data_IF_062457566666
#
_entry.id   IF_062457566666
#
_cell.length_a   1.000
_cell.length_b   1.000
_cell.length_c   1.000
_cell.angle_alpha   90.00
_cell.angle_beta   90.00
_cell.angle_gamma   90.00
#
_symmetry.space_group_name_H-M   'P 1'
#
loop_
_entity.id
_entity.type
_entity.pdbx_description
1 polymer ?
#
# COMPACT_ATOMS: atom_id res chain seq x y z
N UNK A 1 -0.22 12.41 -5.09
CA UNK A 1 1.04 11.48 -4.66
C UNK A 1 1.45 12.03 -3.22
N UNK A 2 2.31 13.53 -3.89
CA UNK A 2 2.53 14.77 -2.81
C UNK A 2 2.26 14.98 -1.77
N UNK A 3 0.66 15.06 -1.69
CA UNK A 3 -0.06 15.16 -0.26
C UNK A 3 -0.20 13.97 0.43
N UNK A 4 -0.12 12.45 -0.16
CA UNK A 4 -0.09 11.02 0.49
C UNK A 4 0.93 11.46 1.17
N UNK A 5 2.15 11.65 -0.08
CA UNK A 5 3.40 11.05 1.16
C UNK A 5 4.15 12.13 2.04
N UNK A 6 3.38 13.28 2.27
CA UNK A 6 3.77 14.33 3.20
C UNK A 6 2.78 14.69 4.36
N UNK A 7 1.47 13.25 4.52
CA UNK A 7 0.66 13.68 5.53
C UNK A 7 1.93 12.84 6.46
N UNK A 8 1.91 13.65 7.73
CA UNK A 8 2.71 12.47 8.86
C UNK A 8 4.36 12.27 8.34
N UNK A 9 4.78 13.80 7.38
CA UNK A 9 5.59 13.24 6.78
C UNK A 9 6.56 11.87 6.76
N UNK A 10 5.36 11.75 5.39
CA UNK A 10 5.39 9.70 4.59
C UNK A 10 5.81 8.97 5.79
N UNK A 11 5.47 8.79 7.20
CA UNK A 11 5.00 7.78 8.21
C UNK A 11 3.75 7.81 8.47
N UNK A 12 3.32 7.17 7.19
CA UNK A 12 2.07 6.26 7.25
C UNK A 12 2.08 4.80 5.89
N UNK A 13 1.41 3.70 6.83
CA UNK A 13 1.80 2.29 5.68
C UNK A 13 1.15 2.38 4.87
N UNK A 14 0.01 3.33 4.18
CA UNK A 14 -0.14 3.75 3.22
C UNK A 14 0.57 5.22 2.14
N UNK A 15 1.17 5.35 3.00
CA UNK A 15 2.41 6.33 2.24
C UNK A 15 3.44 6.11 1.41
N UNK A 16 2.70 6.82 -0.31
CA UNK A 16 3.61 6.14 -1.49
C UNK A 16 5.13 5.88 -0.77
N UNK A 17 5.90 4.53 -1.48
CA UNK A 17 6.79 4.33 -0.71
C UNK A 17 8.13 4.39 -1.64
N UNK A 18 7.48 4.17 -3.28
CA UNK A 18 8.35 4.42 -4.66
C UNK A 18 7.06 4.86 -5.79
N UNK A 19 8.04 4.99 -6.68
CA UNK A 19 6.38 6.01 -7.75
C UNK A 19 7.66 5.08 -8.89
N UNK A 20 6.82 4.45 -9.98
CA UNK A 20 6.90 4.55 -11.12
C UNK A 20 6.65 5.03 -12.29
N UNK A 21 7.10 5.75 -12.45
CA UNK A 21 7.21 6.85 -14.37
C UNK A 21 7.60 6.48 -14.92
N UNK A 22 6.89 6.89 -16.20
CA UNK A 22 7.43 7.04 -17.67
C UNK A 22 8.90 7.26 -17.56
N UNK A 23 9.50 6.90 -17.94
CA UNK A 23 11.26 7.24 -18.28
C UNK A 23 11.44 8.77 -18.85
N UNK A 24 10.73 8.79 -20.30
CA UNK A 24 10.78 10.13 -21.02
C UNK A 24 10.23 11.06 -20.05
N UNK A 25 9.17 10.76 -18.95
CA UNK A 25 8.69 11.81 -17.76
C UNK A 25 9.12 11.89 -16.75
N UNK A 26 10.55 11.35 -16.44
CA UNK A 26 10.99 11.37 -14.90
C UNK A 26 11.42 12.73 -14.58
N UNK A 27 12.26 13.54 -15.08
CA UNK A 27 12.58 14.72 -14.54
C UNK A 27 11.14 15.74 -14.49
N UNK A 28 10.36 15.56 -15.68
CA UNK A 28 9.20 16.51 -15.49
C UNK A 28 7.98 15.98 -14.21
N UNK A 29 8.28 15.18 -13.63
CA UNK A 29 7.59 14.33 -12.91
C UNK A 29 8.49 14.44 -11.57
N UNK A 30 9.71 14.29 -11.57
CA UNK A 30 10.39 14.80 -10.25
C UNK A 30 10.43 16.69 -9.95
N UNK A 31 10.34 17.84 -10.83
CA UNK A 31 10.21 18.95 -11.03
C UNK A 31 8.86 18.92 -10.13
N UNK A 32 7.85 18.78 -10.72
CA UNK A 32 6.60 18.75 -10.14
C UNK A 32 6.09 18.46 -8.86
N UNK A 33 6.97 17.35 -8.45
CA UNK A 33 7.08 16.50 -6.88
C UNK A 33 7.56 18.06 -6.10
N UNK A 34 8.79 18.22 -6.60
CA UNK A 34 9.49 19.24 -5.82
C UNK A 34 8.83 20.53 -5.79
N UNK A 35 8.31 21.12 -6.50
CA UNK A 35 7.63 22.23 -6.88
C UNK A 35 6.38 22.15 -6.01
N UNK A 36 5.83 21.55 -6.08
CA UNK A 36 4.39 21.05 -5.32
C UNK A 36 4.54 21.06 -3.96
N UNK A 37 5.76 20.04 -3.23
CA UNK A 37 5.85 20.19 -2.18
C UNK A 37 6.49 21.52 -1.37
N UNK A 38 7.18 22.25 -2.62
CA UNK A 38 8.12 23.52 -1.82
C UNK A 38 6.83 24.47 -1.78
N UNK A 39 5.96 24.51 -2.43
CA UNK A 39 4.32 25.20 -2.21
C UNK A 39 4.10 24.93 -0.96
N UNK A 40 3.78 23.34 -0.38
CA UNK A 40 2.90 22.97 0.46
C UNK A 40 3.84 23.10 1.50
N UNK A 41 5.68 23.47 1.54
CA UNK A 41 5.97 23.83 2.59
C UNK A 41 6.76 24.84 2.31
N UNK A 42 7.01 25.72 2.42
CA UNK A 42 8.33 26.78 1.65
C UNK A 42 9.52 27.25 2.63
N UNK A 43 9.21 26.68 3.93
CA UNK A 43 10.17 26.25 5.25
C UNK A 43 10.20 25.14 6.15
N UNK A 44 11.17 24.53 6.75
CA UNK A 44 10.89 23.24 7.24
C UNK A 44 11.23 23.26 8.67
N UNK A 45 12.16 24.38 9.11
CA UNK A 45 12.14 24.17 10.56
C UNK A 45 11.20 25.14 11.00
N UNK A 46 11.10 26.28 10.68
CA UNK A 46 10.15 27.11 11.18
C UNK A 46 8.91 26.66 10.77
N UNK A 47 8.48 25.97 10.16
CA UNK A 47 7.25 25.42 9.75
C UNK A 47 6.51 24.86 10.57
N UNK A 48 5.18 24.84 11.34
CA UNK A 48 4.19 24.22 11.77
C UNK A 48 3.67 23.51 11.30
N UNK A 49 3.35 23.40 10.37
CA UNK A 49 2.38 22.18 9.08
C UNK A 49 3.47 20.95 8.76
N UNK A 50 4.82 21.38 8.98
CA UNK A 50 5.63 20.74 8.43
C UNK A 50 6.32 19.54 10.11
N UNK A 51 5.45 18.75 10.50
CA UNK A 51 6.02 17.51 11.53
C UNK A 51 7.20 16.88 11.54
N UNK A 52 7.67 15.79 12.34
CA UNK A 52 8.95 15.28 12.51
C UNK A 52 8.95 13.89 12.49
N UNK A 53 10.47 13.27 12.57
CA UNK A 53 10.51 11.64 12.47
C UNK A 53 10.13 11.62 14.16
N UNK A 54 9.60 10.92 14.06
CA UNK A 54 8.75 9.99 15.26
C UNK A 54 10.25 9.80 16.45
N UNK A 55 11.38 9.44 16.39
CA UNK A 55 12.73 9.87 17.17
C UNK A 55 14.23 9.75 16.53
N UNK A 56 14.96 10.05 17.33
CA UNK A 56 16.35 9.79 17.01
C UNK A 56 16.81 8.67 15.71
N UNK A 57 16.34 7.45 16.30
CA UNK A 57 16.74 6.02 16.07
C UNK A 57 16.16 6.23 14.33
N UNK A 58 14.75 6.53 14.20
CA UNK A 58 14.33 6.28 12.62
C UNK A 58 14.80 7.75 11.79
N UNK A 59 15.13 8.90 12.26
CA UNK A 59 15.85 9.80 11.52
C UNK A 59 17.35 9.56 11.29
N UNK A 60 17.69 8.76 12.21
CA UNK A 60 19.11 8.31 12.04
C UNK A 60 19.52 7.13 10.83
N UNK A 61 18.37 6.61 10.87
CA UNK A 61 18.04 5.59 9.99
C UNK A 61 17.69 5.79 8.73
N UNK A 62 16.71 6.72 8.72
CA UNK A 62 16.49 7.43 7.29
C UNK A 62 17.93 7.89 6.45
N UNK A 63 18.55 9.26 7.76
CA UNK A 63 19.75 9.68 6.81
C UNK A 63 20.84 8.67 6.36
N UNK A 64 21.10 7.70 7.04
CA UNK A 64 21.98 6.34 6.83
C UNK A 64 21.29 5.42 5.29
N UNK A 65 20.23 5.78 5.25
CA UNK A 65 19.53 5.66 3.53
C UNK A 65 20.28 6.51 2.48
N UNK A 66 19.88 7.96 3.11
CA UNK A 66 20.28 8.47 1.99
C UNK A 66 21.86 8.99 1.90
N UNK A 67 22.54 8.66 2.74
CA UNK A 67 24.19 8.59 2.78
C UNK A 67 24.71 7.53 1.58
N UNK A 68 24.25 6.16 2.05
CA UNK A 68 24.65 4.46 1.65
C UNK A 68 23.81 5.33 -0.22
N UNK A 69 23.03 6.03 -0.52
CA UNK A 69 22.39 6.11 -2.14
C UNK A 69 23.34 7.42 -2.23
N UNK A 70 23.68 7.96 -1.63
CA UNK A 70 25.02 9.27 -2.13
C UNK A 70 25.90 8.80 -2.61
N UNK A 71 26.56 7.51 -1.35
CA UNK A 71 27.92 6.89 -1.85
C UNK A 71 27.86 6.31 -2.81
N UNK A 72 26.84 5.29 -3.12
CA UNK A 72 26.63 4.69 -4.57
C UNK A 72 26.61 5.65 -5.64
N UNK A 73 26.61 6.65 -5.56
CA UNK A 73 26.33 7.32 -6.42
C UNK A 73 25.43 8.01 -6.82
N UNK A 74 23.84 6.95 -6.55
CA UNK A 74 22.56 7.44 -6.88
C UNK A 74 22.25 9.05 -6.70
N UNK A 75 21.17 8.94 -7.31
CA UNK A 75 21.15 11.10 -7.59
C UNK A 75 19.49 10.86 -6.47
N UNK A 76 20.19 11.82 -5.60
CA UNK A 76 19.64 12.25 -4.04
C UNK A 76 19.32 13.14 -4.37
N UNK A 77 17.97 13.74 -4.67
CA UNK A 77 17.20 15.46 -4.36
C UNK A 77 16.09 15.86 -3.24
N UNK A 78 16.94 16.10 -2.29
CA UNK A 78 16.68 16.79 -1.02
C UNK A 78 15.95 18.16 -1.83
N UNK A 79 14.79 18.34 -1.06
CA UNK A 79 13.47 19.58 -1.27
C UNK A 79 13.55 20.64 -0.32
N UNK A 80 14.80 21.43 0.01
CA UNK A 80 14.62 22.55 1.02
C UNK A 80 14.78 23.92 0.58
N UNK A 81 13.40 24.55 -0.30
CA UNK A 81 13.25 25.26 -0.56
C UNK A 81 14.35 26.55 0.04
N UNK A 82 14.26 26.66 1.20
CA UNK A 82 14.60 27.52 1.73
C UNK A 82 16.28 27.62 2.37
N UNK A 83 16.35 26.74 1.99
CA UNK A 83 17.99 26.61 2.54
C UNK A 83 18.27 26.25 3.72
N UNK A 84 17.54 26.11 4.53
CA UNK A 84 17.91 25.41 5.75
C UNK A 84 18.87 24.95 6.12
N UNK A 85 19.78 25.16 7.40
CA UNK A 85 20.89 24.25 7.57
C UNK A 85 20.11 23.38 9.04
N UNK A 86 18.92 21.85 8.24
CA UNK A 86 18.95 21.57 9.63
C UNK A 86 19.67 20.79 10.11
N UNK A 87 21.18 20.40 10.10
CA UNK A 87 22.09 19.94 11.19
C UNK A 87 21.98 20.69 12.56
N UNK A 88 21.50 22.09 12.40
CA UNK A 88 21.08 23.01 13.71
C UNK A 88 19.99 22.87 14.77
N UNK A 89 19.38 22.04 14.13
CA UNK A 89 17.75 21.44 14.84
C UNK A 89 18.19 21.01 16.13
N UNK A 90 17.23 21.08 17.06
CA UNK A 90 17.66 20.20 18.16
C UNK A 90 16.35 19.72 18.60
N UNK A 91 16.67 18.31 18.73
CA UNK A 91 15.32 17.23 18.78
C UNK A 91 14.41 17.43 18.35
N UNK A 92 14.12 18.52 16.90
CA UNK A 92 13.12 18.32 16.27
C UNK A 92 12.53 17.32 15.19
N UNK A 93 13.49 16.43 15.08
CA UNK A 93 14.15 15.34 14.01
C UNK A 93 13.67 15.52 12.67
N UNK A 94 13.29 16.73 12.03
CA UNK A 94 12.79 16.75 10.43
C UNK A 94 13.71 16.63 9.63
N UNK A 95 13.18 16.32 8.79
CA UNK A 95 14.25 15.74 7.33
C UNK A 95 13.68 16.17 6.37
N UNK A 96 13.95 16.73 5.32
CA UNK A 96 13.61 17.46 4.45
C UNK A 96 13.08 16.40 3.57
N UNK A 97 11.75 16.31 2.60
CA UNK A 97 11.13 15.35 1.42
C UNK A 97 12.56 15.26 0.34
N UNK A 98 12.73 14.22 0.18
CA UNK A 98 14.17 14.05 -0.55
C UNK A 98 13.09 12.89 -1.70
N UNK A 99 13.65 13.44 -2.79
CA UNK A 99 13.77 12.06 -4.42
C UNK A 99 15.25 11.68 -4.34
N UNK A 100 14.43 10.13 -4.56
CA UNK A 100 16.22 9.01 -4.84
C UNK A 100 15.72 8.65 -5.91
N UNK A 101 16.45 8.92 -6.97
CA UNK A 101 16.25 8.39 -8.69
C UNK A 101 16.84 7.52 -8.80
N UNK A 102 16.10 5.90 -9.83
CA UNK A 102 16.44 4.80 -9.44
C UNK A 102 17.57 4.13 -8.59
N UNK A 103 17.74 3.75 -7.62
CA UNK A 103 19.00 3.57 -6.80
C UNK A 103 18.68 1.83 -7.50
N UNK A 104 19.55 1.04 -7.25
CA UNK A 104 20.20 -0.40 -7.17
C UNK A 104 19.41 -0.79 -5.79
N UNK A 105 18.60 -2.04 -6.27
CA UNK A 105 17.91 -3.05 -5.01
C UNK A 105 19.01 -3.60 -4.74
N UNK A 106 20.03 -3.26 -4.28
CA UNK A 106 20.76 -3.67 -2.71
C UNK A 106 20.55 -2.84 -1.53
N UNK A 107 20.59 -1.58 -2.70
CA UNK A 107 20.81 -0.36 -1.11
C UNK A 107 19.50 -0.79 0.05
N UNK A 108 19.95 -0.19 1.10
CA UNK A 108 18.62 -0.95 2.18
C UNK A 108 17.33 0.28 1.69
N UNK A 109 17.47 1.46 1.60
CA UNK A 109 15.97 1.73 1.14
C UNK A 109 15.41 1.45 -0.04
N UNK A 110 16.00 0.18 -0.80
CA UNK A 110 15.26 -0.67 -1.59
C UNK A 110 14.65 -1.55 -0.78
N UNK A 111 15.21 -2.53 0.45
CA UNK A 111 15.12 -3.32 0.80
C UNK A 111 13.94 -3.26 2.28
N UNK A 112 13.78 -2.27 2.54
CA UNK A 112 13.00 -2.04 3.74
C UNK A 112 12.06 -0.71 3.68
N UNK A 113 10.96 -0.97 4.57
CA UNK A 113 9.95 0.26 4.48
C UNK A 113 10.71 1.73 5.03
N UNK A 114 10.81 2.46 3.69
CA UNK A 114 10.61 4.18 4.22
C UNK A 114 10.33 4.80 5.65
N UNK A 115 8.84 4.56 5.26
CA UNK A 115 8.69 5.14 6.52
C UNK A 115 8.96 6.65 6.83
N UNK A 116 9.23 7.27 6.26
CA UNK A 116 9.46 8.67 5.87
C UNK A 116 9.62 9.38 4.83
N UNK A 117 10.08 10.97 4.70
CA UNK A 117 9.77 11.54 3.70
C UNK A 117 10.82 11.46 2.38
N UNK A 118 11.28 10.14 2.36
CA UNK A 118 11.77 9.67 1.16
C UNK A 118 11.11 8.82 -0.04
N UNK A 119 10.99 9.38 -1.28
CA UNK A 119 10.11 8.93 -2.62
C UNK A 119 11.33 8.77 -3.66
N UNK A 120 11.41 7.03 -4.11
CA UNK A 120 12.11 6.74 -4.73
C UNK A 120 11.59 6.51 -6.17
N UNK A 121 11.96 7.46 -6.82
CA UNK A 121 11.40 7.39 -8.40
C UNK A 121 12.13 6.03 -9.04
N UNK A 122 11.46 5.47 -9.91
CA UNK A 122 11.72 4.31 -11.03
C UNK A 122 10.74 4.27 -12.15
N UNK A 123 12.13 4.54 -13.14
CA UNK A 123 11.66 4.99 -14.65
C UNK A 123 11.06 4.05 -15.11
N UNK A 124 10.52 3.78 -16.00
CA UNK A 124 9.97 2.69 -16.79
C UNK A 124 9.78 2.48 -18.20
N UNK A 125 9.96 1.52 -19.20
CA UNK A 125 9.42 1.93 -20.50
C UNK A 125 8.51 1.37 -20.75
N UNK A 126 7.97 -0.04 -20.42
CA UNK A 126 7.38 -0.87 -20.37
C UNK A 126 6.11 -0.80 -19.02
N UNK A 127 4.87 -0.91 -18.97
CA UNK A 127 3.62 -0.82 -18.03
C UNK A 127 3.96 -2.02 -17.29
N UNK A 128 4.34 -3.31 -18.33
CA UNK A 128 4.40 -4.82 -17.80
C UNK A 128 5.43 -4.93 -16.95
N UNK A 129 6.37 -4.40 -16.97
CA UNK A 129 8.00 -4.64 -15.88
C UNK A 129 7.35 -4.02 -14.40
N UNK A 130 6.34 -2.69 -14.54
CA UNK A 130 5.87 -2.69 -13.22
C UNK A 130 4.98 -3.43 -12.57
N UNK A 131 4.16 -3.84 -13.39
CA UNK A 131 3.36 -4.81 -12.72
C UNK A 131 4.31 -6.49 -12.51
N UNK A 132 4.68 -6.51 -13.39
CA UNK A 132 5.85 -7.81 -12.94
C UNK A 132 6.83 -7.48 -11.65
N UNK A 133 7.19 -6.25 -11.82
CA UNK A 133 7.98 -5.88 -10.60
C UNK A 133 6.95 -6.31 -8.99
N UNK A 134 5.86 -5.28 -8.98
CA UNK A 134 4.90 -5.56 -8.10
C UNK A 134 4.61 -6.88 -7.32
N UNK A 135 4.77 -7.75 -8.82
CA UNK A 135 4.09 -9.37 -8.07
C UNK A 135 5.12 -10.39 -7.87
N UNK A 136 6.39 -9.75 -8.07
CA UNK A 136 7.51 -10.44 -7.63
C UNK A 136 7.92 -10.11 -6.03
N UNK A 137 7.86 -9.21 -5.81
CA UNK A 137 7.74 -8.76 -4.23
C UNK A 137 6.64 -8.85 -2.87
N UNK A 138 7.22 -8.19 -1.99
CA UNK A 138 6.26 -8.61 -1.33
C UNK A 138 4.91 -7.47 -1.29
N UNK A 139 3.55 -8.26 -0.87
CA UNK A 139 2.12 -7.44 -1.47
C UNK A 139 2.13 -6.53 -0.95
N UNK A 140 1.87 -5.06 -1.08
CA UNK A 140 2.07 -4.13 -0.33
C UNK A 140 0.59 -3.71 0.14
N UNK A 141 0.08 -3.10 1.02
CA UNK A 141 -0.90 -2.47 1.72
C UNK A 141 -2.00 -1.50 0.57
N UNK A 142 -1.58 -0.45 0.38
CA UNK A 142 -1.74 0.04 -0.67
C UNK A 142 -1.31 0.42 -2.42
N UNK A 143 -1.71 0.16 -2.93
CA UNK A 143 -1.69 0.27 -4.65
C UNK A 143 -2.02 1.31 -5.10
N UNK A 144 -1.48 2.22 -6.19
CA UNK A 144 -1.63 3.37 -6.56
C UNK A 144 -1.59 3.47 -7.93
N UNK A 145 -2.38 3.84 -8.93
CA UNK A 145 -2.54 3.93 -9.90
C UNK A 145 -2.88 5.26 -10.76
N UNK A 146 -2.52 5.73 -11.59
CA UNK A 146 -2.73 7.04 -12.45
C UNK A 146 -3.15 7.11 -13.78
N UNK A 147 -4.44 6.93 -14.07
CA UNK A 147 -4.54 6.62 -15.11
C UNK A 147 -5.93 7.15 -15.91
N UNK A 148 -6.36 7.05 -17.33
CA UNK A 148 -7.91 7.64 -17.75
C UNK A 148 -8.19 6.47 -18.32
N UNK A 149 -6.95 5.40 -18.73
CA UNK A 149 -7.22 4.61 -19.62
C UNK A 149 -7.57 3.03 -19.00
N UNK A 150 -8.70 2.57 -18.32
CA UNK A 150 -9.11 1.63 -17.87
C UNK A 150 -8.65 0.40 -18.62
N UNK A 151 -8.28 0.09 -19.43
CA UNK A 151 -7.29 -1.25 -19.72
C UNK A 151 -6.41 -1.35 -19.43
N UNK A 152 -5.82 -0.18 -18.89
CA UNK A 152 -4.23 0.24 -18.06
C UNK A 152 -4.92 -0.36 -16.44
N UNK A 153 -6.02 -0.11 -15.56
CA UNK A 153 -6.52 -0.13 -14.97
C UNK A 153 -7.00 -1.47 -14.41
N UNK A 154 -7.35 -2.17 -15.60
CA UNK A 154 -7.57 -3.78 -15.41
C UNK A 154 -6.94 -4.75 -15.16
N UNK A 155 -5.30 -4.17 -16.73
CA UNK A 155 -4.32 -4.88 -16.45
C UNK A 155 -3.77 -5.06 -14.98
N UNK A 156 -3.24 -3.50 -14.37
CA UNK A 156 -2.46 -3.63 -13.07
C UNK A 156 -3.74 -4.48 -12.31
N UNK A 157 -4.61 -4.40 -12.05
CA UNK A 157 -5.81 -5.00 -11.19
C UNK A 157 -5.54 -6.93 -11.34
N UNK A 158 -5.43 -7.20 -12.80
CA UNK A 158 -5.52 -8.81 -13.01
C UNK A 158 -4.12 -9.15 -12.49
N UNK A 159 -2.44 -8.50 -12.82
CA UNK A 159 -1.86 -8.67 -12.66
C UNK A 159 -0.84 -8.50 -11.47
N UNK A 160 -1.59 -7.87 -9.99
CA UNK A 160 -0.79 -7.73 -8.93
C UNK A 160 -1.97 -7.93 -7.67
N UNK A 161 -1.62 -8.21 -6.45
CA UNK A 161 -2.17 -8.36 -5.19
C UNK A 161 -1.68 -7.14 -4.12
N UNK A 162 -2.64 -6.50 -3.71
CA UNK A 162 -2.75 -5.60 -2.79
C UNK A 162 -3.65 -5.82 -1.62
N UNK A 163 -3.71 -4.79 -0.48
CA UNK A 163 -4.84 -5.00 0.36
C UNK A 163 -5.74 -3.77 -0.27
N UNK A 164 -5.20 -2.77 -0.80
CA UNK A 164 -6.43 -2.01 -1.52
C UNK A 164 -5.49 -1.44 -2.82
N UNK A 165 -6.74 -1.15 -3.68
CA UNK A 165 -6.17 -0.23 -4.75
C UNK A 165 -6.61 1.22 -5.21
N UNK A 166 -6.12 1.99 -5.30
CA UNK A 166 -6.78 2.86 -5.68
C UNK A 166 -6.16 3.68 -7.31
N UNK A 167 -7.20 4.66 -7.96
CA UNK A 167 -7.10 4.93 -9.42
C UNK A 167 -6.87 6.02 -9.14
N UNK A 168 -6.37 6.84 -9.45
CA UNK A 168 -6.14 8.45 -9.81
C UNK A 168 -6.02 9.21 -8.61
N UNK A 169 -5.89 8.93 -7.36
CA UNK A 169 -5.56 9.34 -6.00
C UNK A 169 -4.94 7.97 -5.02
N UNK A 170 -4.43 8.60 -3.96
CA UNK A 170 -3.77 7.65 -2.89
C UNK A 170 -4.16 7.88 -1.38
N UNK A 171 -4.72 6.89 -0.82
CA UNK A 171 -4.94 6.38 0.59
C UNK A 171 -6.26 6.83 0.48
N UNK A 172 -6.99 7.96 -0.44
CA UNK A 172 -8.23 7.80 -0.32
C UNK A 172 -9.16 7.07 0.20
N UNK A 173 -9.03 5.76 -0.03
CA UNK A 173 -10.25 4.74 -0.06
C UNK A 173 -9.90 3.92 1.66
N UNK A 174 -8.78 4.46 2.80
CA UNK A 174 -9.21 4.21 3.89
C UNK A 174 -10.01 5.01 4.65
N UNK A 175 -10.85 6.40 4.05
CA UNK A 175 -11.17 6.84 4.11
C UNK A 175 -12.89 6.39 4.31
N UNK A 176 -13.28 5.38 2.99
CA UNK A 176 -14.44 4.88 3.07
C UNK A 176 -14.95 3.82 3.61
N UNK A 177 -15.35 4.02 4.41
CA UNK A 177 -16.01 2.98 5.53
C UNK A 177 -16.93 2.03 5.16
N UNK A 178 -17.18 2.08 3.56
CA UNK A 178 -17.91 0.61 3.24
C UNK A 178 -17.00 0.07 2.42
N UNK A 179 -15.50 0.41 2.89
CA UNK A 179 -14.27 -0.72 1.99
C UNK A 179 -13.51 -0.79 3.50
N UNK A 180 -13.98 -2.45 2.86
CA UNK A 180 -12.97 -3.16 4.03
C UNK A 180 -11.51 -3.11 3.60
N UNK A 181 -10.76 -2.11 4.98
CA UNK A 181 -9.41 -1.94 4.75
C UNK A 181 -8.55 -3.15 5.81
N UNK A 182 -7.58 -3.90 5.03
CA UNK A 182 -7.01 -4.96 5.52
C UNK A 182 -5.80 -5.20 4.41
N UNK A 183 -4.90 -5.74 4.82
CA UNK A 183 -3.81 -6.54 3.93
C UNK A 183 -3.78 -7.71 4.24
N UNK A 184 -2.40 -8.20 2.56
CA UNK A 184 -3.05 -9.46 2.34
C UNK A 184 -1.25 -9.65 2.53
N UNK A 185 -1.20 -11.33 3.03
CA UNK A 185 0.42 -11.78 2.92
C UNK A 185 1.12 -10.84 3.60
N UNK A 186 2.36 -10.53 3.56
CA UNK A 186 3.57 -9.94 4.39
C UNK A 186 2.52 -8.39 4.69
N UNK A 187 1.61 -7.83 3.97
CA UNK A 187 1.32 -6.09 4.86
C UNK A 187 -0.35 -6.72 5.70
N UNK A 188 -0.31 -8.05 6.06
CA UNK A 188 -1.33 -8.32 6.70
C UNK A 188 -2.60 -9.80 6.40
N UNK A 189 -3.33 -9.70 7.51
CA UNK A 189 -4.82 -10.28 7.55
C UNK A 189 -5.85 -10.32 8.40
N UNK A 190 -7.38 -10.56 7.93
CA UNK A 190 -7.91 -9.46 8.00
C UNK A 190 -8.90 -8.21 7.66
N UNK A 191 -9.10 -7.74 7.76
CA UNK A 191 -9.74 -5.95 7.80
C UNK A 191 -10.79 -5.48 8.70
N UNK A 192 -11.20 -4.70 8.35
CA UNK A 192 -12.39 -3.63 9.56
C UNK A 192 -12.60 -2.58 8.57
N UNK A 193 -12.93 -2.02 9.13
CA UNK A 193 -14.35 -0.61 8.99
C UNK A 193 -15.59 -0.81 8.68
N UNK A 194 -16.17 0.10 9.23
CA UNK A 194 -17.34 -0.12 9.27
C UNK A 194 -18.21 -1.48 9.94
N UNK A 195 -19.33 -2.24 8.59
CA UNK A 195 -19.58 -3.10 9.10
C UNK A 195 -18.59 -4.14 9.21
N UNK A 196 -17.84 -4.13 8.48
CA UNK A 196 -16.60 -5.41 8.20
C UNK A 196 -15.73 -5.79 9.95
N UNK A 197 -15.20 -4.25 10.38
CA UNK A 197 -15.01 -4.34 11.70
C UNK A 197 -16.11 -4.55 12.53
N UNK A 198 -17.24 -4.32 12.57
CA UNK A 198 -18.10 -5.42 13.16
C UNK A 198 -18.25 -6.78 12.89
N UNK A 199 -18.47 -7.58 12.10
CA UNK A 199 -18.22 -8.81 11.86
C UNK A 199 -16.71 -9.36 12.17
N UNK A 200 -15.54 -8.84 12.18
CA UNK A 200 -13.87 -9.17 12.64
C UNK A 200 -14.18 -9.48 14.04
N UNK A 201 -15.27 -8.53 14.66
CA UNK A 201 -15.24 -8.53 16.86
C UNK A 201 -16.17 -9.46 16.70
N UNK A 202 -16.89 -10.00 15.91
CA UNK A 202 -18.06 -10.73 16.20
C UNK A 202 -17.83 -12.85 15.86
N UNK A 203 -18.98 -12.85 16.56
CA UNK A 203 -19.41 -15.03 16.08
C UNK A 203 -20.63 -15.14 14.99
N UNK A 204 -20.04 -15.00 14.26
CA UNK A 204 -21.14 -15.55 13.47
C UNK A 204 -22.12 -16.61 13.49
N UNK A 205 -22.80 -16.82 15.16
CA UNK A 205 -23.07 -18.29 15.24
C UNK A 205 -24.32 -18.75 14.29
N UNK A 206 -24.18 -19.67 13.99
CA UNK A 206 -25.39 -20.74 12.79
C UNK A 206 -26.40 -20.92 13.99
N UNK A 207 -27.61 -20.78 13.57
CA UNK A 207 -28.78 -21.42 14.37
C UNK A 207 -29.49 -22.19 13.28
N UNK A 208 -29.65 -23.29 12.92
CA UNK A 208 -30.26 -24.21 12.55
C UNK A 208 -31.89 -24.71 13.08
N UNK A 209 -33.04 -24.52 12.54
CA UNK A 209 -34.66 -24.82 12.89
C UNK A 209 -34.77 -26.33 12.27
N UNK A 210 -34.91 -27.31 12.57
CA UNK A 210 -35.45 -28.55 12.14
C UNK A 210 -36.88 -28.10 12.10
N UNK A 211 -37.12 -28.58 10.39
CA UNK A 211 -38.94 -28.56 10.47
C UNK A 211 -39.30 -29.85 11.62
N UNK A 212 -40.96 -30.17 11.74
CA UNK A 212 -41.68 -31.38 12.08
C UNK A 212 -41.32 -32.72 10.91
N UNK A 213 -40.94 -32.01 9.86
CA UNK A 213 -41.19 -33.29 8.92
C UNK A 213 -40.02 -34.16 9.20
N UNK A 214 -39.77 -35.50 8.79
CA UNK A 214 -38.44 -36.24 8.70
C UNK A 214 -38.17 -36.08 7.25
N UNK A 215 -37.14 -35.04 7.09
CA UNK A 215 -36.74 -34.46 5.95
C UNK A 215 -35.61 -36.00 5.33
N UNK A 216 -34.67 -36.59 6.64
CA UNK A 216 -33.77 -37.47 6.06
C UNK A 216 -34.51 -38.68 6.04
N UNK A 217 -35.73 -38.85 6.45
CA UNK A 217 -36.21 -40.11 6.23
C UNK A 217 -36.87 -40.18 4.87
N UNK A 218 -37.77 -38.86 4.70
CA UNK A 218 -38.35 -39.03 3.12
C UNK A 218 -37.09 -38.96 1.94
N UNK A 219 -36.18 -38.04 2.30
CA UNK A 219 -35.14 -38.27 1.57
C UNK A 219 -34.07 -39.52 1.98
N UNK A 220 -34.96 -40.56 2.10
CA UNK A 220 -33.87 -42.01 2.11
C UNK A 220 -32.61 -41.79 2.71
N UNK A 221 -32.06 -40.70 3.57
CA UNK A 221 -30.81 -40.58 4.55
C UNK A 221 -30.51 -41.61 5.60
N UNK A 222 -31.80 -41.86 6.21
CA UNK A 222 -31.22 -42.58 7.04
C UNK A 222 -31.54 -44.29 7.21
N UNK A 223 -31.32 -45.21 7.98
CA UNK A 223 -31.02 -46.61 7.72
C UNK A 223 -32.72 -47.11 7.86
N UNK A 224 -33.00 -48.60 7.69
CA UNK A 224 -32.09 -48.92 6.45
C UNK A 224 -31.83 -48.51 4.97
N UNK A 225 -30.68 -48.24 4.47
CA UNK A 225 -30.10 -48.11 3.34
C UNK A 225 -30.65 -48.91 2.01
N UNK A 226 -31.15 -47.87 1.04
CA UNK A 226 -31.36 -48.53 -0.69
C UNK A 226 -31.36 -47.78 -1.57
N UNK A 227 -31.63 -47.85 -2.76
CA UNK A 227 -31.65 -47.92 -3.52
C UNK A 227 -31.59 -46.13 -3.47
N UNK A 228 -32.90 -45.62 -2.95
CA UNK A 228 -32.81 -44.19 -2.65
C UNK A 228 -31.98 -43.55 -2.15
N UNK A 229 -31.12 -44.28 -1.33
CA UNK A 229 -30.09 -43.59 -0.44
C UNK A 229 -28.74 -43.44 -1.46
N UNK A 230 -28.97 -44.76 -2.28
CA UNK A 230 -27.31 -44.67 -3.17
C UNK A 230 -27.92 -43.37 -4.64
N UNK A 231 -29.22 -43.16 -4.68
CA UNK A 231 -29.32 -42.40 -5.41
C UNK A 231 -29.19 -40.70 -5.23
N UNK A 232 -29.56 -40.70 -3.82
CA UNK A 232 -29.15 -38.97 -3.28
C UNK A 232 -27.60 -39.04 -2.88
N UNK A 233 -26.98 -39.58 -2.29
CA UNK A 233 -25.48 -40.34 -2.50
C UNK A 233 -24.55 -39.74 -3.86
N UNK A 234 -25.46 -40.51 -4.88
CA UNK A 234 -24.61 -40.04 -6.08
C UNK A 234 -25.11 -38.84 -6.52
N UNK A 235 -26.14 -38.42 -6.17
CA UNK A 235 -26.28 -37.01 -6.55
C UNK A 235 -25.34 -35.81 -5.83
N UNK A 236 -25.56 -35.64 -4.69
CA UNK A 236 -24.35 -35.04 -3.65
C UNK A 236 -23.03 -35.56 -4.09
N UNK A 237 -22.51 -36.67 -4.55
CA UNK A 237 -20.89 -36.47 -5.14
C UNK A 237 -20.44 -36.44 -5.89
N UNK A 238 -21.84 -36.61 -7.26
CA UNK A 238 -21.34 -36.36 -8.59
C UNK A 238 -21.19 -34.84 -8.60
N UNK A 239 -20.01 -34.44 -8.26
CA UNK A 239 -19.26 -33.33 -8.79
C UNK A 239 -18.77 -33.51 -10.33
#
# INVERSE_FOLDING_TARGET
IMTGKSLNVGQACLAPDYVFVPAAQLEAFAQHAAEFTAGMYPTILANRDFTSIVDARHLARLQRYLDEARTAGVDVRAINPAGEDLSTQKGTHKLPFTLVVDPPEELALMREELFGPILILKPYDALRDCTRYVATHPRPLGLYVFTHDERVVQDVLAHTISGGVVVNDVMVHASAEDLPFGGTGPSGMGHYHGQDGFKAFSHARPVYRQTKLPLQRLGGMLPPFGERAEKQLKKMTSL
#
